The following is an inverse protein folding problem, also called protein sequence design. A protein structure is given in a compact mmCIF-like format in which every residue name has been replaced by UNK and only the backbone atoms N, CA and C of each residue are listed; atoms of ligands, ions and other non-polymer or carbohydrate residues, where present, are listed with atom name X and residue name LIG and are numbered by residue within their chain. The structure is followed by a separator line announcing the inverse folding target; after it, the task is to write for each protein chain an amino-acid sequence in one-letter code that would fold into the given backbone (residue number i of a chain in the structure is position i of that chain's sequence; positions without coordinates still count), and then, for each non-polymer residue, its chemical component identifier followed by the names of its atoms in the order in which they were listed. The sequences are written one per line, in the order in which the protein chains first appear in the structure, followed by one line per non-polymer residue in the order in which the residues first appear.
data_IF_088446699467
#
_entry.id   IF_088446699467
#
_cell.length_a   1.000
_cell.length_b   1.000
_cell.length_c   1.000
_cell.angle_alpha   90.00
_cell.angle_beta   90.00
_cell.angle_gamma   90.00
#
_symmetry.space_group_name_H-M   'P 1'
#
loop_
_entity.id
_entity.type
_entity.pdbx_description
1 polymer ?
#
# COMPACT_ATOMS: atom_id res chain seq x y z
N UNK A 1 2.44 -1.83 1.73
CA UNK A 1 2.25 -3.12 1.73
C UNK A 1 3.89 -4.41 1.84
N UNK A 2 5.06 -4.17 0.96
CA UNK A 2 5.80 -4.99 1.13
C UNK A 2 6.72 -5.30 2.57
N UNK A 3 6.21 -4.41 3.31
CA UNK A 3 6.72 -4.06 4.96
C UNK A 3 5.80 -5.22 6.01
N UNK A 4 4.64 -5.76 5.24
CA UNK A 4 3.77 -6.15 6.05
C UNK A 4 4.27 -7.81 5.59
N UNK A 5 5.24 -8.37 4.26
CA UNK A 5 5.17 -9.65 4.32
C UNK A 5 6.62 -9.40 4.88
N UNK A 6 7.45 -8.69 4.14
CA UNK A 6 8.93 -8.68 5.46
C UNK A 6 8.74 -8.91 6.59
N UNK A 7 7.85 -8.39 7.73
CA UNK A 7 7.42 -8.88 9.09
C UNK A 7 7.18 -10.04 8.80
N UNK A 8 6.34 -10.84 7.93
CA UNK A 8 5.64 -12.06 8.08
C UNK A 8 6.87 -13.16 7.98
N UNK A 9 8.06 -13.17 7.20
CA UNK A 9 8.89 -13.49 6.80
C UNK A 9 9.76 -13.55 7.80
N UNK A 10 10.13 -12.23 8.57
CA UNK A 10 11.15 -12.43 9.58
C UNK A 10 10.21 -13.30 11.18
N UNK A 11 9.21 -12.82 10.98
CA UNK A 11 8.95 -13.90 12.46
C UNK A 11 8.05 -15.18 12.44
N UNK A 12 7.12 -15.31 10.80
CA UNK A 12 6.73 -16.96 10.49
C UNK A 12 7.38 -17.56 9.50
N UNK A 13 8.59 -17.16 9.12
CA UNK A 13 9.30 -17.86 7.82
C UNK A 13 8.22 -18.06 6.79
N UNK A 14 7.44 -17.32 6.45
CA UNK A 14 5.85 -17.88 6.13
C UNK A 14 7.07 -18.29 4.46
N UNK A 15 6.39 -19.10 3.58
CA UNK A 15 6.61 -19.55 2.17
C UNK A 15 5.59 -18.56 1.11
N UNK A 16 4.61 -17.95 1.37
CA UNK A 16 3.53 -17.32 0.89
C UNK A 16 3.85 -15.90 1.20
N UNK A 17 4.66 -15.69 2.27
CA UNK A 17 5.18 -14.19 2.39
C UNK A 17 6.69 -13.79 1.41
N UNK A 18 7.49 -15.24 1.61
CA UNK A 18 8.32 -14.96 0.47
C UNK A 18 8.40 -15.13 -1.14
N UNK A 19 7.38 -15.87 -1.42
CA UNK A 19 6.41 -15.57 -2.38
C UNK A 19 6.05 -14.37 -2.92
N UNK A 20 5.22 -13.48 -2.29
CA UNK A 20 4.60 -12.06 -2.42
C UNK A 20 5.47 -11.52 -2.48
N UNK A 21 6.73 -11.50 -1.39
CA UNK A 21 7.94 -10.70 -1.78
C UNK A 21 8.90 -11.12 -3.12
N UNK A 22 8.42 -11.78 -3.80
CA UNK A 22 9.29 -11.92 -4.90
C UNK A 22 8.51 -11.70 -6.34
N UNK A 23 7.30 -11.61 -6.35
CA UNK A 23 6.58 -10.89 -7.36
C UNK A 23 6.58 -9.31 -6.98
N UNK A 24 6.46 -8.84 -5.76
CA UNK A 24 6.88 -7.50 -5.59
C UNK A 24 8.26 -7.22 -5.66
N UNK A 25 9.58 -7.68 -5.69
CA UNK A 25 10.98 -7.59 -6.14
C UNK A 25 10.89 -7.30 -7.35
N UNK A 26 10.15 -8.56 -8.69
CA UNK A 26 10.11 -8.31 -9.75
C UNK A 26 9.54 -6.85 -10.23
N UNK A 27 8.60 -5.99 -9.66
CA UNK A 27 7.67 -4.90 -9.94
C UNK A 27 8.91 -3.81 -10.28
N UNK A 28 9.71 -3.69 -8.47
CA UNK A 28 10.63 -2.95 -8.11
C UNK A 28 11.48 -3.40 -9.34
N UNK A 29 12.40 -4.36 -9.91
CA UNK A 29 13.50 -4.37 -11.24
C UNK A 29 12.94 -3.74 -12.20
N UNK A 30 11.79 -4.25 -12.43
CA UNK A 30 10.86 -3.16 -13.30
C UNK A 30 10.74 -1.68 -13.22
N UNK A 31 10.14 -1.26 -12.69
CA UNK A 31 10.41 0.23 -12.06
C UNK A 31 11.57 0.99 -12.32
N UNK A 32 12.81 0.38 -11.68
CA UNK A 32 14.48 0.69 -11.38
C UNK A 32 14.62 0.70 -13.41
N UNK A 33 14.45 -0.06 -13.88
CA UNK A 33 14.69 0.05 -15.45
C UNK A 33 14.16 0.91 -16.58
N UNK A 34 12.86 1.43 -16.20
CA UNK A 34 12.16 2.32 -16.67
C UNK A 34 12.36 3.93 -15.96
N UNK A 35 13.06 3.71 -14.93
CA UNK A 35 13.17 5.24 -14.20
C UNK A 35 14.17 6.24 -15.08
N UNK A 36 13.54 7.41 -15.17
CA UNK A 36 14.55 8.40 -15.93
C UNK A 36 14.08 8.32 -17.41
N UNK A 37 13.15 7.42 -17.74
CA UNK A 37 12.88 6.95 -19.40
C UNK A 37 11.28 8.24 -19.36
N UNK A 38 11.06 8.28 -20.81
CA UNK A 38 9.62 9.20 -20.70
C UNK A 38 8.63 9.02 -20.35
N UNK A 39 7.67 9.39 -19.68
CA UNK A 39 6.02 8.84 -19.42
C UNK A 39 5.41 7.72 -20.04
N UNK A 40 5.51 8.06 -21.32
CA UNK A 40 4.49 7.09 -22.43
C UNK A 40 5.54 5.69 -22.88
N UNK A 41 7.12 5.97 -22.46
CA UNK A 41 8.19 4.88 -22.73
C UNK A 41 8.01 3.88 -21.30
N UNK A 42 7.90 4.58 -20.15
CA UNK A 42 7.48 4.17 -19.00
C UNK A 42 6.07 3.06 -18.93
N UNK A 43 4.90 4.07 -19.68
CA UNK A 43 3.64 3.04 -19.66
C UNK A 43 3.61 1.69 -20.58
N UNK A 44 4.64 1.91 -21.49
CA UNK A 44 4.56 1.05 -22.45
C UNK A 44 5.26 -0.25 -21.68
N UNK A 45 6.71 -0.37 -21.21
CA UNK A 45 7.30 -0.93 -20.40
C UNK A 45 5.85 -1.54 -19.09
N UNK A 46 5.40 -0.34 -18.49
CA UNK A 46 4.88 -1.35 -17.42
C UNK A 46 3.77 -2.13 -17.65
N UNK A 47 3.08 -1.58 -18.90
CA UNK A 47 2.08 -2.70 -19.61
C UNK A 47 2.04 -3.65 -20.35
N UNK A 48 3.47 -3.58 -20.98
CA UNK A 48 4.09 -4.93 -21.05
C UNK A 48 5.12 -5.91 -19.95
N UNK A 49 5.32 -5.31 -19.40
CA UNK A 49 6.12 -6.00 -17.79
C UNK A 49 5.20 -6.09 -16.59
N UNK A 50 4.86 -4.95 -16.11
CA UNK A 50 4.30 -5.24 -15.14
C UNK A 50 2.79 -5.47 -14.61
N UNK A 51 1.81 -5.11 -15.79
CA UNK A 51 0.27 -5.67 -16.04
C UNK A 51 0.45 -7.52 -15.59
N UNK A 52 1.19 -8.43 -16.71
CA UNK A 52 0.76 -9.46 -16.55
C UNK A 52 1.26 -10.23 -14.88
N UNK A 53 2.40 -9.45 -14.68
CA UNK A 53 2.86 -10.27 -13.08
C UNK A 53 1.62 -9.70 -12.16
N UNK A 54 1.06 -8.20 -12.02
CA UNK A 54 -0.12 -7.84 -11.52
C UNK A 54 -1.28 -8.74 -11.71
N UNK A 55 -1.77 -9.13 -12.83
CA UNK A 55 -2.78 -9.40 -13.21
C UNK A 55 -2.98 -11.26 -12.54
N UNK A 56 -1.49 -11.86 -12.81
CA UNK A 56 -1.05 -12.99 -12.11
C UNK A 56 -0.95 -12.99 -10.49
N UNK A 57 -1.02 -12.14 -9.89
CA UNK A 57 -0.43 -11.94 -8.66
C UNK A 57 -1.65 -11.87 -7.63
N UNK A 58 -2.63 -10.86 -8.02
CA UNK A 58 -4.12 -11.13 -7.15
C UNK A 58 -4.62 -11.88 -7.00
N UNK A 59 -5.10 -13.18 -8.23
CA UNK A 59 -5.83 -14.18 -7.90
C UNK A 59 -5.09 -15.58 -7.02
N UNK A 60 -3.64 -15.24 -7.11
CA UNK A 60 -2.66 -15.71 -6.39
C UNK A 60 -3.02 -15.21 -5.02
N UNK A 61 -3.37 -14.40 -4.64
CA UNK A 61 -2.92 -13.96 -3.15
C UNK A 61 -4.87 -14.29 -2.69
N UNK A 62 -5.72 -14.42 -3.94
CA UNK A 62 -6.99 -14.81 -3.47
C UNK A 62 -7.07 -15.88 -2.99
N UNK A 63 -6.79 -16.81 -4.33
CA UNK A 63 -6.10 -18.31 -3.49
C UNK A 63 -5.17 -18.50 -2.52
N UNK A 64 -4.48 -17.65 -2.23
CA UNK A 64 -3.95 -18.03 -1.05
C UNK A 64 -4.52 -17.54 0.39
N UNK A 65 -5.91 -16.88 0.22
CA UNK A 65 -6.39 -16.78 1.33
C UNK A 65 -7.62 -17.96 1.72
N UNK A 66 -7.70 -18.88 0.76
CA UNK A 66 -8.59 -20.08 1.09
C UNK A 66 -7.87 -20.57 1.64
N UNK A 67 -6.46 -21.08 1.67
CA UNK A 67 -6.06 -22.00 2.01
C UNK A 67 -5.20 -21.87 3.58
N UNK A 68 -5.29 -20.16 4.20
CA UNK A 68 -4.45 -20.59 5.75
C UNK A 68 -6.04 -19.71 6.28
N UNK A 69 -5.69 -19.91 7.51
CA UNK A 69 -7.09 -19.50 8.82
C UNK A 69 -7.26 -18.19 8.96
N UNK A 70 -8.54 -17.67 8.44
CA UNK A 70 -9.19 -16.31 8.16
C UNK A 70 -8.35 -15.33 9.37
N UNK A 71 -8.10 -15.88 10.83
CA UNK A 71 -8.10 -15.50 12.18
C UNK A 71 -6.07 -15.15 11.71
N UNK A 72 -5.46 -15.60 10.92
CA UNK A 72 -3.94 -15.59 10.96
C UNK A 72 -3.68 -14.15 10.56
N UNK A 73 -2.23 -13.35 10.90
CA UNK A 73 -1.80 -12.47 10.25
C UNK A 73 -1.39 -12.28 9.06
N UNK A 74 -1.01 -13.78 8.84
CA UNK A 74 -0.66 -13.21 6.96
C UNK A 74 -2.25 -13.29 6.47
N UNK A 75 -3.08 -13.63 6.93
CA UNK A 75 -4.60 -13.34 6.22
C UNK A 75 -5.00 -11.99 6.11
N UNK A 76 -4.81 -11.51 7.17
CA UNK A 76 -4.92 -10.02 7.51
C UNK A 76 -4.23 -8.96 6.49
N UNK A 77 -2.77 -9.03 6.68
CA UNK A 77 -1.66 -8.45 5.75
C UNK A 77 -2.18 -9.14 4.29
N UNK A 78 -2.55 -9.60 3.58
CA UNK A 78 -2.97 -10.55 2.57
C UNK A 78 -4.43 -9.44 1.87
N UNK A 79 -5.51 -9.80 2.93
CA UNK A 79 -6.98 -8.84 3.00
C UNK A 79 -6.43 -6.94 2.62
N UNK A 80 -5.73 -6.82 3.37
CA UNK A 80 -5.06 -5.25 3.56
C UNK A 80 -4.61 -4.72 1.95
N UNK A 81 -3.69 -5.83 1.05
CA UNK A 81 -3.39 -5.61 0.31
C UNK A 81 -4.14 -5.98 -0.78
N UNK A 82 -4.99 -6.89 -0.62
CA UNK A 82 -6.31 -6.49 -2.05
C UNK A 82 -7.06 -5.28 -1.82
N UNK A 83 -7.57 -5.08 -0.45
CA UNK A 83 -7.97 -3.72 -0.54
C UNK A 83 -7.46 -2.53 -0.96
N UNK A 84 -6.14 -2.28 -1.25
CA UNK A 84 -5.44 -1.04 -2.09
C UNK A 84 -5.27 -1.42 -3.23
N UNK A 85 -4.93 -3.13 -3.65
CA UNK A 85 -5.35 -3.12 -5.01
C UNK A 85 -5.72 -1.99 -6.13
N UNK A 86 -7.07 -1.33 -6.24
CA UNK A 86 -6.99 -0.48 -7.12
C UNK A 86 -6.33 0.72 -7.08
N UNK A 87 -5.44 1.29 -6.14
CA UNK A 87 -4.18 2.30 -5.81
C UNK A 87 -2.84 1.79 -6.77
N UNK A 88 -2.98 0.53 -6.62
CA UNK A 88 -1.77 0.05 -7.36
C UNK A 88 -1.72 -0.52 -8.93
N UNK A 89 -3.39 -0.64 -9.17
CA UNK A 89 -3.23 -0.30 -10.67
C UNK A 89 -3.70 0.65 -11.36
N UNK A 90 -3.23 2.05 -10.49
CA UNK A 90 -3.09 3.57 -11.04
C UNK A 90 -1.81 3.75 -11.86
N UNK A 91 -0.98 2.72 -11.45
CA UNK A 91 0.76 3.08 -12.31
C UNK A 91 1.10 2.44 -12.98
N UNK A 92 -0.02 1.85 -13.71
CA UNK A 92 -0.10 0.62 -15.17
C UNK A 92 -1.01 1.91 -15.86
N UNK A 93 -1.79 2.97 -15.36
CA UNK A 93 -2.55 3.89 -16.67
C UNK A 93 -1.87 4.99 -16.87
N UNK A 94 -0.90 5.58 -15.74
CA UNK A 94 -0.29 6.57 -15.64
C UNK A 94 1.36 6.47 -15.64
N UNK A 95 2.19 6.65 -16.48
CA UNK A 95 3.79 6.46 -16.46
C UNK A 95 4.22 7.99 -15.62
N UNK A 96 3.83 8.79 -15.65
CA UNK A 96 4.16 10.01 -14.37
C UNK A 96 3.87 9.51 -12.68
N UNK A 97 2.97 8.38 -12.44
CA UNK A 97 3.46 7.81 -11.38
C UNK A 97 4.48 6.79 -10.81
N UNK A 98 4.97 7.09 -9.76
CA UNK A 98 6.19 5.57 -9.53
C UNK A 98 5.46 5.06 -8.64
N UNK A 99 6.30 3.01 -8.95
CA UNK A 99 5.09 2.03 -7.31
C UNK A 99 5.47 2.80 -6.29
N UNK A 100 6.90 3.11 -6.31
CA UNK A 100 7.30 3.74 -4.95
C UNK A 100 7.98 5.05 -4.87
N UNK A 101 7.21 6.13 -4.26
CA UNK A 101 8.00 6.75 -2.98
C UNK A 101 6.92 6.45 -2.28
N UNK A 102 7.40 6.61 -1.18
CA UNK A 102 7.02 6.81 0.54
C UNK A 102 5.04 7.03 0.31
N UNK A 103 4.88 8.42 -0.50
CA UNK A 103 3.41 8.66 -1.15
C UNK A 103 2.60 7.91 -1.54
N UNK A 104 2.54 5.97 -1.98
CA UNK A 104 1.82 5.14 -2.23
C UNK A 104 0.53 4.61 -0.96
N UNK A 105 1.72 4.66 -0.01
CA UNK A 105 1.34 4.32 1.20
C UNK A 105 1.15 5.90 2.22
N UNK A 106 1.54 6.73 1.72
CA UNK A 106 0.98 8.12 2.48
C UNK A 106 -0.10 8.43 1.53
N UNK A 107 -0.62 8.77 0.12
CA UNK A 107 -1.82 8.99 -0.43
C UNK A 107 -3.25 7.77 -0.26
N UNK A 108 -2.97 6.63 0.16
CA UNK A 108 -3.51 5.41 0.72
C UNK A 108 -4.24 6.32 2.13
N UNK A 109 -3.16 6.57 3.27
CA UNK A 109 -3.48 7.24 4.10
C UNK A 109 -3.96 8.57 4.29
N UNK A 110 -3.47 9.67 3.53
CA UNK A 110 -4.51 11.10 2.98
C UNK A 110 -6.15 10.64 2.64
N UNK A 111 -6.09 9.89 1.53
CA UNK A 111 -7.61 9.45 1.16
C UNK A 111 -8.47 8.78 2.09
N UNK A 112 -7.99 8.23 3.54
CA UNK A 112 -8.75 7.51 4.28
C UNK A 112 -8.85 8.81 6.04
N UNK A 113 -8.24 9.65 5.36
CA UNK A 113 -7.97 11.02 6.60
C UNK A 113 -9.05 12.27 7.05
N UNK A 114 -10.43 11.80 6.19
CA UNK A 114 -11.58 12.94 6.04
C UNK A 114 -12.33 12.32 6.61
N UNK A 115 -12.74 11.22 7.43
CA UNK A 115 -13.41 10.99 8.27
C UNK A 115 -13.81 10.62 9.91
N UNK A 116 -12.60 10.74 10.27
CA UNK A 116 -11.91 10.57 12.08
C UNK A 116 -11.72 11.78 12.64
N UNK A 117 -11.78 13.12 12.04
CA UNK A 117 -11.42 14.29 13.10
C UNK A 117 -12.39 15.29 13.25
N UNK A 118 -13.31 15.21 13.42
CA UNK A 118 -15.15 16.01 13.29
C UNK A 118 -15.38 15.83 14.88
N UNK A 119 -14.39 14.83 15.72
CA UNK A 119 -15.17 14.61 17.54
C UNK A 119 -14.47 15.32 18.13
N UNK A 120 -13.26 15.57 17.97
CA UNK A 120 -12.76 16.54 19.19
C UNK A 120 -12.16 18.36 18.92
N UNK A 121 -13.31 18.68 18.36
CA UNK A 121 -13.44 20.15 18.06
C UNK A 121 -14.83 20.79 19.25
N UNK A 122 -15.48 20.16 20.39
CA UNK A 122 -16.05 20.49 20.86
C UNK A 122 -16.12 20.33 22.56
N UNK A 123 -14.88 20.97 22.81
CA UNK A 123 -14.93 21.19 24.37
C UNK A 123 -13.23 22.06 24.66
N UNK A 124 -13.68 23.07 25.24
CA UNK A 124 -12.47 24.22 25.80
C UNK A 124 -12.01 25.16 24.76
N UNK A 125 -13.00 25.97 24.36
CA UNK A 125 -13.28 27.70 24.14
C UNK A 125 -14.46 28.05 24.58
N UNK A 126 -13.81 28.72 26.27
CA UNK A 126 -14.88 29.89 26.91
C UNK A 126 -13.85 30.79 27.77
N UNK A 127 -14.26 31.90 28.26
CA UNK A 127 -13.10 32.60 28.92
C UNK A 127 -13.55 33.53 30.13
N UNK A 128 -12.58 33.81 30.72
CA UNK A 128 -12.61 34.72 32.21
C UNK A 128 -12.83 34.45 33.54
N UNK A 129 -12.85 35.82 34.45
CA UNK A 129 -11.73 36.75 34.59
C UNK A 129 -10.53 36.76 35.81
N UNK A 130 -10.24 38.08 36.09
CA UNK A 130 -9.25 39.00 36.65
C UNK A 130 -9.00 38.76 38.26
N UNK A 131 -8.15 39.27 38.73
CA UNK A 131 -7.75 39.65 40.05
C UNK A 131 -6.69 39.01 40.95
N UNK A 132 -6.01 38.94 41.34
CA UNK A 132 -5.47 40.00 42.36
C UNK A 132 -4.09 39.88 42.75
N UNK A 133 -3.53 41.17 43.01
CA UNK A 133 -1.91 41.19 43.01
C UNK A 133 -1.60 41.02 44.69
N UNK A 134 0.01 40.69 45.08
CA UNK A 134 0.19 41.61 46.45
C UNK A 134 1.68 42.89 46.10
#
# INVERSE_FOLDING_TARGET
MRRRFVKRLEKDSSPIAEAALRQIAELYAIEKSVRGLPADARLAARRELSAPIIAAFRPWLEAQLSRIPRSSKLAEDIRYTLARWPGLMRFLENGRLELDTNPVENQIRKIALTRNYAAQVIMRSSPQPEAEDP
#
